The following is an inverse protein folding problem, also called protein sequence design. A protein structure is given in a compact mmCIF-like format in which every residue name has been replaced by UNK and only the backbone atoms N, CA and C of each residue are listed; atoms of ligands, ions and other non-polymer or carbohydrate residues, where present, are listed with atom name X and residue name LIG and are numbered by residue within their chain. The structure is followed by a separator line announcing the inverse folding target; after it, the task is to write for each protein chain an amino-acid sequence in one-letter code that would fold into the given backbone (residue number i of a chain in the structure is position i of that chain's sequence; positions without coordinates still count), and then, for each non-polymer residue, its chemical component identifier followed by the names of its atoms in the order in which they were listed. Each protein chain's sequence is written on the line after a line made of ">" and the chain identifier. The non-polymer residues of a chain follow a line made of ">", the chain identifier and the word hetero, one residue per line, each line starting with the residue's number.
data_IF_161228504088
#
_entry.id   IF_161228504088
#
_cell.length_a   1.000
_cell.length_b   1.000
_cell.length_c   1.000
_cell.angle_alpha   90.00
_cell.angle_beta   90.00
_cell.angle_gamma   90.00
#
_symmetry.space_group_name_H-M   'P 1'
#
loop_
_entity.id
_entity.type
_entity.pdbx_description
1 polymer ?
#
# COMPACT_ATOMS: atom_id res chain seq x y z
N UNK A 1 21.52 -5.87 -21.84
CA UNK A 1 22.32 -4.87 -21.45
C UNK A 1 22.89 -6.01 -20.56
N UNK A 2 23.87 -5.29 -19.62
CA UNK A 2 23.76 -6.24 -17.91
C UNK A 2 23.16 -6.39 -17.16
N UNK A 3 22.34 -4.78 -16.97
CA UNK A 3 21.19 -4.96 -16.45
C UNK A 3 20.26 -5.92 -16.07
N UNK A 4 19.77 -6.17 -17.21
CA UNK A 4 18.56 -7.33 -17.34
C UNK A 4 18.81 -8.72 -16.97
N UNK A 5 20.40 -9.02 -17.42
CA UNK A 5 20.84 -10.02 -17.43
C UNK A 5 20.89 -10.31 -15.37
N UNK A 6 21.66 -9.44 -14.68
CA UNK A 6 21.35 -9.17 -13.06
C UNK A 6 20.18 -8.82 -12.66
N UNK A 7 18.94 -8.44 -13.13
CA UNK A 7 17.79 -8.30 -12.82
C UNK A 7 16.58 -9.57 -12.76
N UNK A 8 17.04 -10.60 -13.91
CA UNK A 8 16.58 -12.25 -14.01
C UNK A 8 16.79 -12.67 -13.02
N UNK A 9 18.42 -12.91 -13.24
CA UNK A 9 19.18 -13.50 -11.75
C UNK A 9 18.93 -13.41 -10.42
N UNK A 10 18.49 -11.83 -10.14
CA UNK A 10 18.16 -11.88 -8.88
C UNK A 10 16.57 -12.75 -8.66
N UNK A 11 15.74 -12.28 -9.71
CA UNK A 11 14.26 -12.55 -9.75
C UNK A 11 14.68 -14.11 -9.75
N UNK A 12 15.24 -14.73 -10.34
CA UNK A 12 14.97 -16.32 -10.18
C UNK A 12 15.83 -17.02 -8.75
N UNK A 13 16.98 -16.18 -8.33
CA UNK A 13 17.72 -16.82 -6.97
C UNK A 13 16.37 -16.51 -5.63
N UNK A 14 15.69 -15.35 -5.78
CA UNK A 14 14.64 -14.99 -5.31
C UNK A 14 12.86 -14.99 -5.66
N UNK A 15 12.69 -16.23 -5.82
CA UNK A 15 10.77 -16.15 -6.45
C UNK A 15 10.00 -15.51 -5.86
N UNK A 16 10.20 -15.63 -4.40
CA UNK A 16 9.28 -15.11 -3.18
C UNK A 16 9.30 -13.79 -2.95
N UNK A 17 10.46 -13.07 -3.40
CA UNK A 17 10.76 -11.63 -3.05
C UNK A 17 9.65 -10.46 -3.95
N UNK A 18 9.72 -9.53 -3.32
CA UNK A 18 9.31 -8.32 -3.53
C UNK A 18 10.72 -7.20 -4.15
N UNK A 19 11.16 -7.16 -5.13
CA UNK A 19 12.21 -6.36 -5.68
C UNK A 19 11.95 -5.08 -5.29
N UNK A 20 10.55 -4.92 -6.22
CA UNK A 20 10.39 -3.14 -6.27
C UNK A 20 9.36 -2.46 -5.29
N UNK A 21 9.40 -1.34 -4.44
CA UNK A 21 8.76 -1.11 -3.56
C UNK A 21 7.98 0.50 -4.61
N UNK A 22 7.14 0.94 -4.65
CA UNK A 22 7.35 2.24 -4.90
C UNK A 22 6.35 3.04 -3.38
N UNK A 23 6.83 4.17 -3.32
CA UNK A 23 6.70 4.65 -1.86
C UNK A 23 5.44 5.68 -2.48
N UNK A 24 4.48 5.51 -1.83
CA UNK A 24 3.23 6.48 -2.39
C UNK A 24 3.67 7.54 -1.05
N UNK A 25 4.27 8.75 -1.33
CA UNK A 25 4.70 9.86 -0.98
C UNK A 25 3.54 10.75 -0.15
N UNK A 26 3.34 10.01 1.29
CA UNK A 26 2.59 10.95 1.89
C UNK A 26 2.79 12.52 2.08
N UNK A 27 1.55 13.47 1.64
CA UNK A 27 2.01 14.58 2.00
C UNK A 27 0.92 14.93 2.85
N UNK A 28 -0.33 14.92 3.59
CA UNK A 28 -1.81 14.95 4.01
C UNK A 28 -2.97 14.33 3.27
N UNK A 29 -4.29 14.51 4.04
CA UNK A 29 -5.07 13.62 3.47
C UNK A 29 -5.28 14.37 2.28
N UNK A 30 -5.43 15.61 2.15
CA UNK A 30 -5.77 17.07 0.79
C UNK A 30 -4.74 16.47 -0.25
N UNK A 31 -3.74 15.49 -0.12
CA UNK A 31 -2.54 15.74 -1.29
C UNK A 31 -2.99 13.88 -1.78
N UNK A 32 -4.01 12.98 -1.39
CA UNK A 32 -4.34 11.41 -1.64
C UNK A 32 -4.26 11.54 -3.54
N UNK A 33 -5.29 12.49 -3.96
CA UNK A 33 -4.44 12.46 -5.38
C UNK A 33 -3.43 12.82 -5.79
N UNK A 34 -2.77 13.28 -5.36
CA UNK A 34 -1.21 13.30 -6.31
C UNK A 34 -0.38 12.46 -5.50
N UNK A 35 -0.43 11.51 -3.94
CA UNK A 35 0.27 10.69 -3.85
C UNK A 35 -0.50 9.49 -4.92
N UNK A 36 -1.56 9.00 -5.28
CA UNK A 36 -2.12 8.09 -5.62
C UNK A 36 -1.44 8.40 -7.18
N UNK A 37 -1.62 9.11 -7.84
CA UNK A 37 -1.29 9.57 -9.38
C UNK A 37 0.57 9.46 -9.63
N UNK A 38 1.16 9.98 -8.39
CA UNK A 38 2.60 10.04 -8.63
C UNK A 38 3.33 8.72 -8.45
N UNK A 39 2.78 7.83 -7.36
CA UNK A 39 2.99 6.19 -7.34
C UNK A 39 2.65 5.70 -8.57
N UNK A 40 1.22 5.67 -9.77
CA UNK A 40 1.24 5.32 -10.51
C UNK A 40 2.24 5.76 -11.67
N UNK A 41 2.10 6.91 -12.04
CA UNK A 41 3.74 7.40 -12.60
C UNK A 41 4.68 6.33 -12.51
N UNK A 42 5.59 6.34 -11.21
CA UNK A 42 6.66 5.89 -10.73
C UNK A 42 6.36 4.32 -11.47
N UNK A 43 5.49 3.85 -11.06
CA UNK A 43 5.26 1.93 -11.19
C UNK A 43 5.01 1.99 -12.99
N UNK A 44 4.42 3.16 -13.75
CA UNK A 44 4.36 2.86 -15.21
C UNK A 44 5.47 3.35 -16.01
N UNK A 45 6.31 3.94 -14.79
CA UNK A 45 8.27 4.26 -15.42
C UNK A 45 9.23 3.24 -15.27
N UNK A 46 8.46 2.62 -14.21
CA UNK A 46 9.45 1.32 -13.98
C UNK A 46 8.79 0.00 -14.86
N UNK A 47 7.32 -0.10 -15.29
CA UNK A 47 7.23 -1.04 -16.21
C UNK A 47 8.36 -0.42 -17.64
N UNK A 48 7.78 0.58 -18.14
CA UNK A 48 8.68 1.02 -18.94
C UNK A 48 10.48 0.82 -18.52
N UNK A 49 10.93 1.04 -18.16
CA UNK A 49 12.31 1.02 -17.78
C UNK A 49 12.42 -0.50 -17.83
N UNK A 50 11.60 -1.60 -17.71
CA UNK A 50 12.02 -3.27 -17.53
C UNK A 50 11.66 -3.34 -19.05
N UNK A 51 10.96 -2.92 -19.34
CA UNK A 51 10.49 -3.51 -20.92
C UNK A 51 11.25 -3.26 -22.23
N UNK A 52 12.18 -1.61 -21.49
CA UNK A 52 13.43 -1.67 -22.82
C UNK A 52 14.70 -2.19 -22.27
N UNK A 53 14.64 -2.59 -21.09
CA UNK A 53 16.40 -3.73 -20.50
C UNK A 53 15.28 -5.03 -21.13
N UNK A 54 14.54 -4.91 -21.63
CA UNK A 54 14.20 -6.39 -22.81
C UNK A 54 13.82 -7.96 -21.46
N UNK A 55 13.40 -7.40 -20.44
CA UNK A 55 12.73 -8.35 -18.93
C UNK A 55 11.09 -8.76 -19.46
N UNK A 56 11.19 -9.88 -19.14
CA UNK A 56 9.57 -10.37 -19.29
C UNK A 56 8.78 -9.52 -18.59
N UNK A 57 8.12 -8.55 -18.40
CA UNK A 57 7.58 -8.15 -17.80
C UNK A 57 6.21 -9.18 -16.82
N UNK A 58 5.95 -10.02 -17.49
CA UNK A 58 5.55 -10.79 -16.60
C UNK A 58 6.14 -11.51 -15.35
N UNK A 59 7.21 -12.09 -15.49
CA UNK A 59 7.84 -12.40 -14.36
C UNK A 59 8.02 -11.13 -13.25
N UNK A 60 7.91 -10.18 -13.43
CA UNK A 60 7.88 -9.11 -12.88
C UNK A 60 6.68 -8.11 -12.10
N UNK A 61 5.78 -8.46 -12.50
CA UNK A 61 4.65 -7.93 -12.04
C UNK A 61 4.67 -8.28 -10.58
N UNK A 62 4.10 -9.66 -9.92
CA UNK A 62 4.09 -10.06 -8.70
C UNK A 62 5.44 -9.50 -7.82
N UNK A 63 6.62 -8.91 -8.30
CA UNK A 63 7.69 -8.48 -7.50
C UNK A 63 7.51 -7.05 -7.27
N UNK A 64 6.00 -6.18 -7.76
CA UNK A 64 5.96 -4.69 -7.49
C UNK A 64 5.26 -4.88 -6.74
N UNK A 65 5.50 -4.01 -5.67
CA UNK A 65 4.46 -3.43 -4.63
C UNK A 65 4.29 -1.90 -4.42
N UNK A 66 3.55 -1.45 -4.12
CA UNK A 66 3.59 -0.44 -3.43
C UNK A 66 3.13 -0.08 -1.70
N UNK A 67 3.84 1.19 -1.22
CA UNK A 67 3.79 1.50 0.09
C UNK A 67 2.96 2.51 0.25
N UNK A 68 1.81 2.43 1.00
CA UNK A 68 1.34 3.51 1.37
C UNK A 68 0.88 3.69 2.63
N UNK A 69 1.02 5.15 3.15
CA UNK A 69 0.86 5.68 4.67
C UNK A 69 -0.18 5.95 5.73
N UNK A 70 -0.55 5.08 6.38
CA UNK A 70 -2.11 5.47 6.76
C UNK A 70 -1.99 6.81 7.67
N UNK A 71 -3.18 7.30 7.59
CA UNK A 71 -3.63 8.95 7.98
C UNK A 71 -4.29 8.52 8.98
N UNK A 72 -5.09 9.73 9.87
CA UNK A 72 -6.34 9.53 10.67
C UNK A 72 -7.31 9.64 10.23
N UNK A 73 -7.48 9.61 8.62
CA UNK A 73 -9.09 9.42 8.13
C UNK A 73 -8.93 8.12 7.80
N UNK A 74 -10.16 6.97 8.93
CA UNK A 74 -10.35 6.19 8.37
C UNK A 74 -10.84 5.65 7.16
N UNK A 75 -11.81 6.02 6.83
CA UNK A 75 -12.58 5.79 5.59
C UNK A 75 -11.74 6.45 4.32
N UNK A 76 -10.78 7.44 4.12
CA UNK A 76 -10.11 7.71 3.48
C UNK A 76 -9.25 6.71 2.99
N UNK A 77 -8.48 5.79 4.08
CA UNK A 77 -7.61 5.26 3.99
C UNK A 77 -7.97 4.01 3.23
N UNK A 78 -9.00 3.65 3.86
CA UNK A 78 -10.13 2.24 3.05
C UNK A 78 -10.22 2.61 1.34
N UNK A 79 -10.59 3.86 1.12
CA UNK A 79 -10.83 4.28 -0.34
C UNK A 79 -9.42 4.43 -1.26
N UNK A 80 -8.98 4.80 -0.45
CA UNK A 80 -7.44 5.54 -1.25
C UNK A 80 -6.67 4.34 -1.74
N UNK A 81 -6.87 3.11 -0.96
CA UNK A 81 -5.94 1.77 -0.55
C UNK A 81 -6.76 0.90 -2.29
N UNK A 82 -8.57 0.89 -1.84
CA UNK A 82 -9.36 0.17 -2.56
C UNK A 82 -8.97 0.59 -4.25
N UNK A 83 -9.20 2.01 -4.31
CA UNK A 83 -8.50 2.96 -5.86
C UNK A 83 -7.00 2.72 -6.17
N UNK A 84 -6.29 2.68 -5.72
CA UNK A 84 -4.65 2.35 -5.69
C UNK A 84 -4.88 0.94 -6.80
N UNK A 85 -5.65 -0.30 -6.14
CA UNK A 85 -5.35 -1.10 -6.03
C UNK A 85 -6.25 -1.59 -7.65
N UNK A 86 -7.02 -0.71 -7.99
CA UNK A 86 -7.92 -1.10 -9.33
C UNK A 86 -7.38 0.23 -10.18
N UNK A 87 -7.15 1.17 -9.93
CA UNK A 87 -6.19 1.93 -11.16
C UNK A 87 -4.88 1.03 -11.87
N UNK A 88 -3.90 0.37 -10.75
CA UNK A 88 -3.07 -0.50 -11.02
C UNK A 88 -3.41 -1.69 -12.02
N UNK A 89 -4.30 -1.62 -11.66
CA UNK A 89 -4.90 -3.13 -12.49
C UNK A 89 -5.10 -3.28 -13.81
N UNK A 90 -5.28 -1.67 -14.03
CA UNK A 90 -6.08 -1.30 -15.06
C UNK A 90 -4.34 -0.78 -16.35
N UNK A 91 -3.41 -0.57 -15.23
CA UNK A 91 -1.85 -0.42 -15.68
C UNK A 91 -1.67 -1.76 -16.37
N UNK A 92 -1.74 -2.47 -15.74
CA UNK A 92 -0.92 -3.99 -15.68
C UNK A 92 -1.94 -4.59 -16.80
N UNK A 93 -3.21 -4.13 -16.90
CA UNK A 93 -4.22 -4.54 -17.76
C UNK A 93 -3.52 -4.34 -19.62
N UNK A 94 -3.48 -2.81 -19.43
CA UNK A 94 -2.91 -1.87 -20.95
C UNK A 94 -1.63 -2.71 -20.86
N UNK A 95 -0.58 -2.84 -20.39
CA UNK A 95 0.74 -3.72 -20.62
C UNK A 95 0.41 -5.00 -20.90
N UNK A 96 -0.69 -6.02 -20.48
CA UNK A 96 -0.63 -7.27 -20.49
C UNK A 96 -2.10 -7.86 -20.74
N UNK A 97 -3.12 -7.90 -21.60
CA UNK A 97 -4.40 -7.78 -21.80
C UNK A 97 -4.59 -9.67 -21.40
N UNK A 98 -5.51 -9.87 -20.51
CA UNK A 98 -5.36 -10.47 -19.44
C UNK A 98 -4.71 -10.80 -18.51
N UNK A 99 -3.87 -10.35 -17.66
CA UNK A 99 -3.56 -10.17 -16.37
C UNK A 99 -4.15 -10.17 -15.15
N UNK A 100 -4.41 -11.38 -14.95
CA UNK A 100 -5.11 -11.88 -13.49
C UNK A 100 -4.42 -11.57 -11.99
N UNK A 101 -2.79 -11.66 -12.04
CA UNK A 101 -1.88 -11.88 -11.24
C UNK A 101 -2.45 -10.84 -9.74
N UNK A 102 -2.27 -11.13 -8.73
CA UNK A 102 -1.84 -10.52 -7.74
C UNK A 102 -1.35 -8.95 -7.92
N UNK A 103 -1.93 -7.96 -6.56
CA UNK A 103 -1.51 -6.93 -6.95
C UNK A 103 -0.61 -6.32 -5.09
N UNK A 104 0.01 -6.06 -4.58
CA UNK A 104 0.70 -6.00 -3.34
C UNK A 104 0.54 -4.51 -2.75
N UNK A 105 0.32 -4.38 -1.73
CA UNK A 105 0.22 -2.97 -1.08
C UNK A 105 0.35 -3.04 0.44
N UNK A 106 1.59 -2.44 0.29
CA UNK A 106 2.19 -2.56 2.26
C UNK A 106 1.76 -1.13 2.62
N UNK A 107 0.94 -1.36 4.17
CA UNK A 107 0.55 -0.29 4.54
C UNK A 107 1.29 0.23 5.80
N UNK A 108 1.38 1.04 6.01
CA UNK A 108 2.67 1.52 6.93
C UNK A 108 1.79 2.45 7.70
N UNK A 109 1.99 2.85 9.06
CA UNK A 109 1.68 3.67 10.25
C UNK A 109 2.69 4.12 10.82
N UNK A 110 3.24 5.18 10.28
CA UNK A 110 4.55 5.82 10.39
C UNK A 110 4.88 6.88 11.60
N UNK A 111 5.46 7.27 12.07
CA UNK A 111 5.97 8.13 13.48
C UNK A 111 5.14 9.54 12.85
N UNK A 112 4.96 9.88 11.46
CA UNK A 112 4.84 10.98 11.11
C UNK A 112 3.47 11.77 11.18
N UNK A 113 2.37 10.99 11.66
CA UNK A 113 0.99 10.99 12.23
C UNK A 113 1.22 10.90 13.76
N UNK A 114 2.13 10.67 14.68
CA UNK A 114 2.17 10.06 15.52
C UNK A 114 2.05 12.10 16.40
N UNK A 115 1.50 11.61 17.75
CA UNK A 115 1.10 13.13 18.76
C UNK A 115 2.17 12.59 19.37
N UNK A 116 2.44 14.00 20.51
CA UNK A 116 3.01 13.11 21.62
C UNK A 116 2.31 12.43 22.94
N UNK A 117 1.17 12.25 22.78
CA UNK A 117 0.52 11.46 23.48
C UNK A 117 0.44 9.79 23.36
N UNK A 118 1.69 9.01 23.66
CA UNK A 118 1.73 7.73 23.53
C UNK A 118 0.55 6.71 23.65
N UNK A 119 -0.08 6.66 24.63
CA UNK A 119 -1.55 5.79 24.33
C UNK A 119 -2.31 6.27 23.80
N UNK A 120 -2.72 8.17 23.39
CA UNK A 120 -3.38 8.01 21.75
C UNK A 120 -3.13 7.39 20.93
N UNK A 121 -1.53 7.77 20.44
CA UNK A 121 -0.84 6.99 19.55
C UNK A 121 -1.34 5.49 19.26
N UNK A 122 -1.42 4.73 20.62
CA UNK A 122 -1.93 3.16 20.90
C UNK A 122 -3.28 2.82 19.79
N UNK A 123 -4.43 3.84 20.62
CA UNK A 123 -5.63 3.62 19.77
C UNK A 123 -6.16 4.03 18.54
N UNK A 124 -5.08 4.79 17.82
CA UNK A 124 -4.85 5.90 16.63
C UNK A 124 -4.58 4.60 15.52
N UNK A 125 -3.13 3.95 16.09
CA UNK A 125 -2.74 3.14 15.48
C UNK A 125 -3.69 1.74 15.33
N UNK A 126 -4.76 1.15 16.24
CA UNK A 126 -5.21 0.28 16.22
C UNK A 126 -6.30 0.12 14.84
N UNK A 127 -6.89 1.62 15.29
CA UNK A 127 -7.84 1.97 14.02
C UNK A 127 -7.00 2.23 12.62
N UNK A 128 -5.77 2.76 12.60
CA UNK A 128 -5.53 2.47 11.27
C UNK A 128 -4.99 1.57 10.87
N UNK A 129 -4.85 0.38 11.79
CA UNK A 129 -4.36 -1.00 11.09
C UNK A 129 -5.48 -1.91 10.93
N UNK A 130 -6.93 -1.63 11.54
CA UNK A 130 -8.14 -1.73 11.21
C UNK A 130 -8.58 -1.46 9.98
N UNK A 131 -8.17 -0.18 9.78
CA UNK A 131 -8.68 0.60 7.78
C UNK A 131 -7.89 -0.32 6.96
N UNK A 132 -6.42 -0.58 7.22
CA UNK A 132 -5.87 -1.42 6.31
C UNK A 132 -5.97 -2.66 5.93
N UNK A 133 -6.55 -3.51 7.10
CA UNK A 133 -6.71 -4.67 6.66
C UNK A 133 -8.23 -4.97 6.12
N UNK A 134 -9.20 -4.32 6.13
CA UNK A 134 -10.13 -3.51 5.34
C UNK A 134 -10.11 -3.30 3.99
N UNK A 135 -9.13 -2.33 3.83
CA UNK A 135 -9.20 -1.99 2.65
C UNK A 135 -7.40 -2.90 2.22
N UNK A 136 -7.70 -4.60 2.48
CA UNK A 136 -6.80 -5.33 1.93
C UNK A 136 -5.55 -5.02 1.73
N UNK A 137 -5.05 -4.84 2.77
CA UNK A 137 -3.22 -4.48 2.75
C UNK A 137 -2.57 -5.75 2.77
N UNK A 138 -1.87 -6.02 1.87
CA UNK A 138 -1.01 -7.09 1.82
C UNK A 138 0.19 -7.17 2.52
N UNK A 139 0.43 -6.35 3.20
CA UNK A 139 1.34 -6.21 4.26
C UNK A 139 1.35 -5.08 4.98
N UNK A 140 1.39 -5.03 6.26
CA UNK A 140 1.53 -3.90 7.66
C UNK A 140 2.60 -3.89 8.43
N UNK A 141 2.63 -2.65 8.59
CA UNK A 141 4.03 -2.09 9.44
C UNK A 141 3.28 -1.04 10.33
N UNK A 142 3.37 -1.21 11.47
CA UNK A 142 3.01 -0.35 12.54
C UNK A 142 4.47 0.33 13.04
N UNK A 143 4.46 1.39 13.49
CA UNK A 143 5.67 1.85 14.40
C UNK A 143 5.40 1.90 15.71
N UNK A 144 6.06 1.57 16.44
CA UNK A 144 5.93 1.77 17.73
C UNK A 144 5.69 3.04 18.94
N UNK A 145 4.65 3.03 19.78
CA UNK A 145 3.77 4.37 19.76
C UNK A 145 4.52 5.62 20.10
N UNK A 146 5.69 5.17 20.56
CA UNK A 146 6.54 6.31 21.09
C UNK A 146 7.39 6.50 19.99
N UNK A 147 7.64 6.18 19.03
CA UNK A 147 8.54 6.07 17.58
C UNK A 147 8.75 7.45 17.81
N UNK A 148 8.16 8.54 17.95
CA UNK A 148 8.50 9.85 17.93
C UNK A 148 9.41 10.20 18.42
N UNK A 149 9.37 9.55 20.42
CA UNK A 149 10.70 10.38 20.79
C UNK A 149 11.65 9.52 20.73
N UNK A 150 12.09 8.21 19.96
CA UNK A 150 13.05 7.46 19.81
C UNK A 150 12.46 6.29 18.50
N UNK A 151 13.51 6.79 16.94
CA UNK A 151 12.76 6.34 16.17
C UNK A 151 12.74 4.29 16.55
N UNK A 152 13.13 3.86 17.25
CA UNK A 152 13.39 2.59 17.57
C UNK A 152 12.06 1.83 18.60
N UNK A 153 11.48 2.86 19.54
CA UNK A 153 10.65 2.91 20.37
C UNK A 153 11.17 2.07 21.32
N UNK A 154 10.46 1.69 22.78
CA UNK A 154 10.88 1.15 23.62
C UNK A 154 10.15 -0.58 23.12
N UNK A 155 10.71 -1.08 23.81
CA UNK A 155 10.65 -2.81 23.69
C UNK A 155 8.90 -2.97 24.31
N UNK A 156 8.44 -2.06 25.17
CA UNK A 156 7.21 -1.95 25.35
C UNK A 156 6.56 -1.78 24.45
N UNK A 157 6.61 -0.56 23.85
CA UNK A 157 5.67 0.10 22.56
C UNK A 157 6.03 -1.24 21.67
N UNK A 158 7.00 -1.28 20.89
CA UNK A 158 7.09 -2.63 20.12
C UNK A 158 6.15 -4.13 20.60
N UNK A 159 6.22 -4.11 21.54
CA UNK A 159 5.06 -5.65 21.38
C UNK A 159 3.55 -5.21 21.65
N UNK A 160 3.71 -4.15 22.35
CA UNK A 160 2.61 -3.59 21.71
C UNK A 160 1.72 -3.30 20.24
N UNK A 161 2.60 -2.71 19.44
CA UNK A 161 2.82 -2.56 18.07
C UNK A 161 2.25 -4.55 17.22
N UNK A 162 3.57 -5.11 17.89
CA UNK A 162 3.19 -6.46 17.39
C UNK A 162 1.49 -7.07 17.48
N UNK A 163 1.54 -6.58 18.93
CA UNK A 163 0.12 -7.18 19.15
C UNK A 163 -1.24 -6.81 18.83
N UNK A 164 -1.04 -5.58 18.61
CA UNK A 164 -2.25 -5.54 17.16
C UNK A 164 -2.80 -6.07 15.87
N UNK A 165 -1.13 -6.56 15.32
CA UNK A 165 -1.14 -7.69 14.25
C UNK A 165 -2.41 -8.92 14.54
N UNK A 166 -1.66 -9.78 15.89
CA UNK A 166 -2.16 -10.63 16.71
C UNK A 166 -3.87 -10.37 17.07
N UNK A 167 -3.98 -9.61 17.56
CA UNK A 167 -5.78 -8.96 17.73
C UNK A 167 -6.67 -8.98 16.72
N UNK A 168 -5.89 -8.09 15.38
CA UNK A 168 -6.88 -8.24 14.13
C UNK A 168 -7.02 -9.83 13.56
N UNK A 169 -5.66 -10.23 13.55
CA UNK A 169 -6.28 -12.13 13.09
C UNK A 169 -6.68 -12.59 13.86
N UNK A 170 -6.73 -12.40 15.05
CA UNK A 170 -6.85 -13.81 15.77
C UNK A 170 -8.34 -13.48 16.76
N UNK A 171 -8.53 -12.02 16.86
CA UNK A 171 -9.81 -11.75 17.76
C UNK A 171 -10.66 -11.02 16.82
N UNK A 172 -10.39 -10.23 16.25
CA UNK A 172 -11.34 -9.65 15.20
C UNK A 172 -12.08 -9.95 14.23
N UNK A 173 -11.79 -11.60 13.74
CA UNK A 173 -12.31 -12.35 12.46
C UNK A 173 -12.36 -11.78 11.67
N UNK A 174 -11.74 -10.51 11.17
CA UNK A 174 -11.55 -9.13 10.23
C UNK A 174 -11.06 -10.19 8.97
N UNK A 175 -10.96 -11.66 9.10
CA UNK A 175 -10.43 -12.80 7.86
C UNK A 175 -11.43 -13.52 7.37
N UNK A 176 -12.63 -13.29 8.02
CA UNK A 176 -14.25 -13.94 7.72
C UNK A 176 -14.18 -13.37 6.34
N UNK A 177 -14.18 -12.45 6.00
CA UNK A 177 -14.95 -11.53 4.44
C UNK A 177 -13.57 -10.81 4.27
N UNK A 178 -13.69 -11.26 2.30
CA UNK A 178 -12.94 -10.90 1.82
C UNK A 178 -13.09 -9.44 1.69
N UNK A 179 -13.88 -8.42 1.97
CA UNK A 179 -14.02 -7.12 1.35
C UNK A 179 -14.70 -7.10 2.22
N UNK A 180 -14.90 -6.31 3.63
CA UNK A 180 -16.24 -6.13 4.06
C UNK A 180 -16.74 -4.47 4.44
N UNK A 181 -15.74 -3.83 3.58
CA UNK A 181 -16.31 -2.38 2.93
C UNK A 181 -17.62 -2.61 1.79
N UNK A 182 -17.30 -3.75 0.95
CA UNK A 182 -18.02 -3.46 -0.20
C UNK A 182 -19.35 -3.67 -0.27
N UNK A 183 -19.80 -2.71 -1.16
CA UNK A 183 -21.89 -2.37 -0.87
C UNK A 183 -22.02 -1.20 -0.21
N UNK A 184 -20.84 -0.92 0.43
CA UNK A 184 -21.05 0.41 1.57
C UNK A 184 -21.02 1.99 0.72
N UNK A 185 -22.27 1.84 0.19
CA UNK A 185 -22.30 3.61 -0.33
C UNK A 185 -21.07 4.87 -0.11
N UNK A 186 -21.11 5.10 0.82
CA UNK A 186 -19.87 5.98 1.36
C UNK A 186 -18.20 5.64 0.87
N UNK A 187 -17.96 3.96 1.20
CA UNK A 187 -17.05 3.95 0.56
C UNK A 187 -16.27 3.76 -0.73
N UNK A 188 -17.78 3.25 -1.68
CA UNK A 188 -17.90 2.78 -2.92
C UNK A 188 -17.65 4.32 -3.40
N UNK A 189 -18.40 4.98 -3.35
CA UNK A 189 -18.83 6.43 -4.05
C UNK A 189 -17.22 7.19 -3.51
N UNK A 190 -16.86 7.34 -2.61
CA UNK A 190 -15.32 8.00 -2.27
C UNK A 190 -14.21 7.13 -2.76
N UNK A 191 -14.37 5.94 -3.36
CA UNK A 191 -13.56 4.91 -4.07
C UNK A 191 -13.40 5.52 -5.54
N UNK A 192 -14.31 5.77 -5.63
CA UNK A 192 -14.86 6.04 -7.29
C UNK A 192 -14.21 7.60 -7.79
N UNK A 193 -14.74 8.40 -6.64
CA UNK A 193 -13.91 9.89 -6.74
C UNK A 193 -12.27 9.88 -6.58
N UNK A 194 -11.78 9.30 -5.62
CA UNK A 194 -10.35 9.37 -5.71
C UNK A 194 -10.11 8.63 -7.24
N UNK A 195 -10.47 7.75 -7.47
CA UNK A 195 -9.88 6.55 -8.74
C UNK A 195 -10.20 7.79 -9.62
N UNK A 196 -11.04 8.31 -9.93
CA UNK A 196 -11.37 9.06 -11.52
C UNK A 196 -10.50 10.26 -11.17
N UNK A 197 -10.08 10.95 -10.36
CA UNK A 197 -9.49 11.70 -10.46
C UNK A 197 -8.00 11.77 -10.35
N UNK A 198 -7.62 10.58 -9.42
CA UNK A 198 -6.18 10.01 -9.67
C UNK A 198 -5.65 9.45 -11.07
N UNK A 199 -6.57 9.19 -11.56
CA UNK A 199 -6.24 8.58 -13.10
C UNK A 199 -6.48 9.97 -13.83
N UNK A 200 -7.37 10.99 -14.04
CA UNK A 200 -7.41 12.16 -14.88
C UNK A 200 -5.73 12.84 -14.72
N UNK A 201 -5.69 12.96 -12.91
CA UNK A 201 -3.90 13.07 -12.87
C UNK A 201 -2.60 12.65 -13.20
N UNK A 202 -3.02 11.13 -13.22
CA UNK A 202 -1.81 10.13 -14.20
C UNK A 202 -1.60 10.79 -15.42
N UNK A 203 -3.24 10.47 -16.44
CA UNK A 203 -2.93 10.15 -18.12
C UNK A 203 -2.30 11.96 -17.96
N UNK A 204 -2.41 12.74 -17.23
CA UNK A 204 -1.73 14.31 -17.82
C UNK A 204 -0.02 14.39 -17.89
N UNK A 205 0.26 13.73 -16.58
CA UNK A 205 1.73 13.56 -16.41
C UNK A 205 2.26 12.78 -17.28
#
# INVERSE_FOLDING_TARGET
>A
APRSAFLKEISNRLPKSRLFTIPCHWAGDEQVIAEISKALSAGNALLEQLHDAGCDLRAFYPKIQFSMVMSDSYFLNIAKMRALRWLWAEILHAWNPGFTGNIFIEARITPQTQSEDEHYNKIKATAQAMAAVIAGADTLYIWPSDAFKSKQGSDFSRRIALNIHHLMELESHMHRVKDPAAGSYYIENLTAQIAEKAWAAFSKG
#
